data_IF_418338781903
#
_entry.id   IF_418338781903
#
_cell.length_a   1.000
_cell.length_b   1.000
_cell.length_c   1.000
_cell.angle_alpha   90.00
_cell.angle_beta   90.00
_cell.angle_gamma   90.00
#
_symmetry.space_group_name_H-M   'P 1'
#
loop_
_entity.id
_entity.type
_entity.pdbx_description
1 polymer ?
#
# COMPACT_ATOMS: atom_id res chain seq x y z
N UNK A 1 -0.66 9.00 -29.07
CA UNK A 1 -1.38 11.05 -29.56
C UNK A 1 -2.02 10.75 -28.22
N UNK A 2 -2.86 10.16 -28.38
CA UNK A 2 -4.58 10.61 -27.01
C UNK A 2 -3.74 10.18 -25.93
N UNK A 3 -3.17 9.37 -25.47
CA UNK A 3 -2.56 8.73 -24.14
C UNK A 3 -1.38 9.37 -23.59
N UNK A 4 -0.73 10.36 -24.62
CA UNK A 4 0.30 11.02 -23.49
C UNK A 4 -0.74 12.51 -23.39
N UNK A 5 -1.55 12.79 -24.06
CA UNK A 5 -2.13 14.27 -23.89
C UNK A 5 -2.91 14.52 -22.64
N UNK A 6 -4.11 12.95 -22.45
CA UNK A 6 -4.81 12.71 -21.20
C UNK A 6 -3.37 13.11 -19.97
N UNK A 7 -2.57 12.00 -19.96
CA UNK A 7 -1.25 12.55 -19.18
C UNK A 7 -0.65 13.78 -18.72
N UNK A 8 -0.56 14.18 -19.61
CA UNK A 8 -0.04 16.11 -19.66
C UNK A 8 -1.63 16.67 -18.76
N UNK A 9 -2.71 16.25 -19.32
CA UNK A 9 -4.29 17.12 -19.03
C UNK A 9 -4.24 16.94 -16.87
N UNK A 10 -3.83 15.90 -17.08
CA UNK A 10 -3.73 15.20 -15.53
C UNK A 10 -2.72 15.54 -14.58
N UNK A 11 -1.55 16.32 -15.33
CA UNK A 11 -0.04 16.65 -14.27
C UNK A 11 -0.24 17.95 -14.32
N UNK A 12 -1.17 18.97 -15.52
CA UNK A 12 -1.43 19.89 -15.26
C UNK A 12 -2.43 20.36 -13.97
N UNK A 13 -3.01 19.61 -13.80
CA UNK A 13 -4.20 19.55 -12.76
C UNK A 13 -3.78 18.93 -11.44
N UNK A 14 -2.23 18.68 -11.39
CA UNK A 14 -2.23 17.75 -10.49
C UNK A 14 -1.18 18.67 -9.45
N UNK A 15 -1.28 18.92 -8.33
CA UNK A 15 -0.19 20.08 -7.66
C UNK A 15 1.55 19.12 -7.60
N UNK A 16 2.20 20.10 -8.29
CA UNK A 16 3.61 19.21 -8.48
C UNK A 16 4.12 18.60 -7.17
N UNK A 17 4.08 19.29 -5.83
CA UNK A 17 5.01 19.21 -4.82
C UNK A 17 4.35 17.86 -4.42
N UNK A 18 2.95 17.65 -4.28
CA UNK A 18 2.31 16.24 -4.08
C UNK A 18 2.60 15.41 -5.46
N UNK A 19 3.38 15.16 -6.04
CA UNK A 19 3.75 15.02 -7.32
C UNK A 19 5.16 14.22 -7.19
N UNK A 20 5.77 15.31 -6.67
CA UNK A 20 7.24 14.99 -6.71
C UNK A 20 7.29 14.28 -5.24
N UNK A 21 6.87 14.37 -4.00
CA UNK A 21 6.73 13.41 -3.02
C UNK A 21 6.99 11.80 -2.95
N UNK A 22 5.37 11.95 -3.61
CA UNK A 22 4.66 10.06 -4.13
C UNK A 22 6.49 9.84 -5.39
N UNK A 23 6.65 10.50 -6.10
CA UNK A 23 7.70 10.20 -6.76
C UNK A 23 9.25 10.09 -6.31
N UNK A 24 9.27 10.92 -5.48
CA UNK A 24 10.69 10.33 -4.36
C UNK A 24 10.40 9.34 -3.39
N UNK A 25 9.56 9.48 -3.06
CA UNK A 25 9.37 8.12 -2.10
C UNK A 25 9.60 6.86 -2.54
N UNK A 26 8.75 6.45 -4.20
CA UNK A 26 8.53 5.62 -4.47
C UNK A 26 9.82 4.96 -5.25
N UNK A 27 10.67 6.04 -5.57
CA UNK A 27 12.30 5.45 -6.16
C UNK A 27 12.97 5.26 -5.24
N UNK A 28 12.39 5.36 -4.08
CA UNK A 28 13.58 5.33 -2.93
C UNK A 28 13.44 4.01 -2.18
N UNK A 29 12.18 3.49 -2.58
CA UNK A 29 11.34 1.96 -2.31
C UNK A 29 11.76 0.82 -3.14
N UNK A 30 12.80 -0.03 -2.33
CA UNK A 30 13.06 -1.05 -3.39
C UNK A 30 12.03 -2.22 -3.27
N UNK A 31 11.17 -2.42 -4.12
CA UNK A 31 10.60 -3.70 -3.84
C UNK A 31 11.03 -4.70 -4.74
N UNK A 32 12.16 -4.84 -5.62
CA UNK A 32 13.15 -5.83 -6.21
C UNK A 32 13.09 -7.37 -5.72
N UNK A 33 12.80 -7.12 -4.26
CA UNK A 33 13.15 -9.07 -3.74
C UNK A 33 11.12 -9.36 -3.80
N UNK A 34 10.34 -8.40 -4.03
CA UNK A 34 8.59 -9.19 -4.52
C UNK A 34 8.29 -9.13 -5.91
N UNK A 35 7.98 -10.24 -6.00
CA UNK A 35 7.58 -10.75 -7.41
C UNK A 35 6.45 -9.97 -8.01
N UNK A 36 6.82 -9.09 -8.98
CA UNK A 36 5.68 -8.06 -9.19
C UNK A 36 4.02 -8.51 -9.22
N UNK A 37 4.08 -9.60 -10.06
CA UNK A 37 2.93 -10.11 -10.39
C UNK A 37 3.27 -11.72 -10.20
N UNK A 38 2.09 -12.84 -9.48
CA UNK A 38 2.07 -14.20 -8.87
C UNK A 38 2.15 -14.42 -10.35
N UNK A 39 2.76 -15.52 -10.83
CA UNK A 39 2.34 -16.35 -11.75
C UNK A 39 1.14 -17.42 -12.04
N UNK A 40 0.16 -16.74 -12.91
CA UNK A 40 -0.61 -17.59 -13.14
C UNK A 40 -0.57 -18.69 -14.06
N UNK A 41 -0.87 -20.06 -13.45
CA UNK A 41 -0.80 -21.02 -15.33
C UNK A 41 -1.97 -21.11 -15.82
N UNK A 42 -3.01 -20.69 -15.50
CA UNK A 42 -4.57 -20.51 -16.39
C UNK A 42 -5.15 -19.03 -15.59
N UNK A 43 -5.64 -18.17 -16.67
CA UNK A 43 -6.60 -17.09 -16.50
C UNK A 43 -5.20 -15.58 -16.80
N UNK A 44 -6.37 -14.50 -16.73
CA UNK A 44 -5.34 -13.28 -16.45
C UNK A 44 -4.38 -12.87 -15.88
N UNK A 45 -3.39 -11.94 -15.93
CA UNK A 45 -2.69 -11.61 -15.17
C UNK A 45 -2.49 -10.51 -13.67
N UNK A 46 -3.00 -11.05 -13.00
CA UNK A 46 -3.46 -10.06 -11.85
C UNK A 46 -2.98 -8.43 -11.41
N UNK A 47 -3.09 -7.99 -10.80
CA UNK A 47 -2.72 -6.46 -10.71
C UNK A 47 -1.09 -6.64 -10.10
N UNK A 48 -0.49 -5.39 -10.24
CA UNK A 48 0.83 -5.34 -10.18
C UNK A 48 1.37 -5.51 -8.43
N UNK A 49 1.63 -6.07 -8.04
CA UNK A 49 1.78 -6.70 -6.31
C UNK A 49 3.00 -5.08 -5.88
N UNK A 50 3.34 -4.83 -6.66
CA UNK A 50 4.18 -3.43 -6.37
C UNK A 50 3.40 -2.20 -6.10
N UNK A 51 2.30 -2.07 -7.50
CA UNK A 51 1.26 -1.45 -7.11
C UNK A 51 0.55 -1.18 -6.04
N UNK A 52 -0.31 -2.51 -5.87
CA UNK A 52 -0.72 -2.60 -4.48
C UNK A 52 0.27 -2.18 -3.28
N UNK A 53 1.22 -2.47 -2.96
CA UNK A 53 1.81 -2.16 -2.05
C UNK A 53 2.51 -0.16 -1.99
N UNK A 54 2.59 0.12 -2.91
CA UNK A 54 2.37 1.34 -3.27
C UNK A 54 1.17 1.93 -3.07
N UNK A 55 0.11 1.73 -3.45
CA UNK A 55 -1.33 1.91 -2.82
C UNK A 55 -1.35 2.01 -1.22
N UNK A 56 -1.47 1.08 -0.42
CA UNK A 56 -1.11 0.79 0.57
C UNK A 56 -0.18 1.90 1.52
N UNK A 57 1.13 2.43 0.80
CA UNK A 57 1.84 3.44 1.20
C UNK A 57 0.98 4.72 1.41
N UNK A 58 0.57 5.12 0.22
CA UNK A 58 -0.60 5.82 -0.30
C UNK A 58 -1.39 6.20 1.11
N UNK A 59 -2.04 4.92 1.31
CA UNK A 59 -3.06 4.69 2.34
C UNK A 59 -2.49 5.26 3.67
N UNK A 60 -1.49 5.27 4.01
CA UNK A 60 -0.78 5.57 5.46
C UNK A 60 -0.71 7.10 5.29
N UNK A 61 0.24 7.23 4.26
CA UNK A 61 0.68 9.12 3.96
C UNK A 61 -0.52 9.69 4.03
N UNK A 62 -1.84 9.25 3.64
CA UNK A 62 -3.15 9.81 3.18
C UNK A 62 -4.05 9.94 4.74
N UNK A 63 -3.13 8.89 5.65
CA UNK A 63 -4.22 8.67 6.63
C UNK A 63 -5.69 8.11 6.95
N UNK A 64 -5.90 7.49 5.46
CA UNK A 64 -7.13 6.57 5.09
C UNK A 64 -7.24 5.14 6.76
N UNK A 65 -8.71 4.98 7.19
CA UNK A 65 -8.95 4.04 8.02
C UNK A 65 -9.18 2.73 6.81
N UNK A 66 -9.87 2.90 6.27
CA UNK A 66 -10.77 2.12 5.35
C UNK A 66 -10.39 2.26 3.87
N UNK A 67 -10.25 1.36 3.30
CA UNK A 67 -9.85 0.51 1.92
C UNK A 67 -10.71 1.04 0.62
N UNK A 68 -11.93 1.59 1.10
CA UNK A 68 -13.19 2.17 0.41
C UNK A 68 -12.71 3.73 0.26
N UNK A 69 -11.85 4.48 1.13
CA UNK A 69 -11.60 5.90 1.09
C UNK A 69 -9.92 5.68 0.13
N UNK A 70 -9.47 4.86 0.49
CA UNK A 70 -8.19 4.63 -0.78
C UNK A 70 -8.76 4.13 -1.69
N UNK A 71 -9.99 3.65 -2.75
CA UNK A 71 -10.29 2.95 -3.19
C UNK A 71 -11.16 4.59 -3.85
N UNK A 72 -11.84 5.48 -3.48
CA UNK A 72 -12.42 6.60 -3.70
C UNK A 72 -11.54 7.47 -4.18
N UNK A 73 -10.11 7.79 -3.35
CA UNK A 73 -9.08 8.43 -3.54
C UNK A 73 -8.32 8.14 -5.00
N UNK A 74 -7.83 7.14 -5.17
CA UNK A 74 -7.10 6.85 -6.28
C UNK A 74 -7.74 6.99 -7.42
N UNK A 75 -9.38 6.75 -7.48
CA UNK A 75 -10.12 6.96 -8.42
C UNK A 75 -10.21 8.51 -8.71
N UNK A 76 -9.99 9.39 -7.89
CA UNK A 76 -10.35 10.52 -7.96
C UNK A 76 -9.02 11.31 -8.25
N UNK A 77 -7.89 10.80 -7.86
CA UNK A 77 -6.17 11.45 -7.97
C UNK A 77 -5.65 10.25 -9.15
N UNK A 78 -5.55 10.27 -10.33
CA UNK A 78 -5.27 9.12 -11.62
C UNK A 78 -3.61 9.24 -11.32
N UNK A 79 -3.64 10.53 -11.40
CA UNK A 79 -1.81 10.97 -11.57
C UNK A 79 -1.21 9.58 -10.08
N UNK A 80 -1.74 10.01 -9.15
CA UNK A 80 -1.09 9.04 -7.98
C UNK A 80 -1.74 7.89 -8.10
N UNK A 81 -2.55 7.16 -9.12
CA UNK A 81 -2.66 5.76 -9.01
C UNK A 81 -1.98 5.37 -10.32
N UNK A 82 -1.16 6.10 -11.54
CA UNK A 82 -0.58 6.12 -12.07
C UNK A 82 0.91 5.93 -11.38
N UNK A 83 1.84 6.59 -10.46
CA UNK A 83 2.60 6.53 -9.84
C UNK A 83 2.87 5.42 -8.87
N UNK A 84 1.64 5.14 -8.15
CA UNK A 84 1.65 3.65 -7.56
C UNK A 84 2.02 2.86 -8.66
N UNK A 85 1.70 2.44 -10.14
CA UNK A 85 2.15 1.70 -11.14
C UNK A 85 0.37 1.10 -12.14
N UNK A 86 -0.74 1.66 -11.46
CA UNK A 86 -1.54 1.32 -11.91
C UNK A 86 -1.32 1.82 -13.60
N UNK A 87 -2.24 0.81 -14.42
CA UNK A 87 -2.28 1.23 -15.82
C UNK A 87 -3.79 1.88 -15.36
N UNK A 88 -3.78 3.08 -15.71
CA UNK A 88 -4.94 4.13 -15.59
C UNK A 88 -6.22 3.66 -17.20
N UNK A 89 -5.57 3.49 -18.19
CA UNK A 89 -6.56 3.45 -19.40
C UNK A 89 -7.54 2.02 -18.66
N UNK A 90 -7.19 1.34 -17.84
CA UNK A 90 -7.66 0.33 -17.63
C UNK A 90 -8.48 0.63 -16.69
N UNK A 91 -9.58 -0.81 -16.05
CA UNK A 91 -10.31 -0.72 -14.53
C UNK A 91 -9.01 -0.63 -13.66
N UNK A 92 -9.41 0.20 -12.41
CA UNK A 92 -8.51 0.47 -11.44
C UNK A 92 -8.79 -0.69 -10.74
N UNK A 93 -8.16 -0.95 -9.48
CA UNK A 93 -8.48 -2.23 -8.96
C UNK A 93 -9.79 -1.79 -7.86
N UNK A 94 -10.35 -3.03 -7.68
CA UNK A 94 -11.84 -2.91 -6.73
C UNK A 94 -11.70 -3.01 -5.54
N UNK A 95 -12.36 -2.71 -4.48
CA UNK A 95 -12.33 -2.94 -2.78
C UNK A 95 -11.51 -4.61 -2.87
N UNK A 96 -12.43 -5.53 -3.80
CA UNK A 96 -12.12 -7.19 -3.35
C UNK A 96 -10.56 -7.44 -3.49
N UNK A 97 -10.09 -6.75 -4.39
CA UNK A 97 -8.25 -6.92 -4.73
C UNK A 97 -7.91 -6.01 -3.65
N UNK A 98 -7.61 -5.28 -3.06
CA UNK A 98 -7.43 -4.67 -2.19
C UNK A 98 -7.61 -5.28 -0.79
N UNK A 99 -8.67 -5.75 -0.50
CA UNK A 99 -9.02 -6.81 1.01
C UNK A 99 -8.17 -7.93 0.58
N UNK A 100 -8.54 -8.84 -0.84
CA UNK A 100 -7.47 -10.19 -0.67
C UNK A 100 -5.99 -9.93 -0.76
N UNK A 101 -6.03 -8.35 -1.41
CA UNK A 101 -4.11 -8.70 -1.07
C UNK A 101 -3.83 -8.26 0.37
N UNK A 102 -4.05 -7.87 1.12
CA UNK A 102 -4.14 -7.44 2.40
C UNK A 102 -4.22 -8.83 3.31
N UNK A 103 -5.32 -9.14 3.16
CA UNK A 103 -5.38 -10.86 3.62
C UNK A 103 -4.30 -11.96 3.48
N UNK A 104 -3.91 -12.23 2.21
CA UNK A 104 -3.20 -13.23 2.01
C UNK A 104 -1.49 -12.83 1.73
N UNK A 105 -1.10 -11.43 2.04
CA UNK A 105 0.01 -10.83 2.05
C UNK A 105 0.79 -11.31 3.47
N UNK A 106 2.02 -11.58 2.69
CA UNK A 106 3.17 -12.61 3.81
C UNK A 106 3.90 -11.15 4.72
N UNK A 107 3.32 -11.10 6.00
CA UNK A 107 4.21 -10.37 6.75
C UNK A 107 5.66 -10.25 6.85
N UNK A 108 6.21 -11.83 6.55
CA UNK A 108 7.70 -11.29 6.47
C UNK A 108 8.19 -10.66 5.73
N UNK A 109 7.70 -10.31 4.32
CA UNK A 109 7.74 -9.47 3.37
C UNK A 109 8.38 -8.14 3.74
N UNK A 110 6.70 -7.32 4.55
CA UNK A 110 7.47 -6.14 5.22
C UNK A 110 8.37 -6.55 5.74
N UNK A 111 8.81 -7.03 7.01
CA UNK A 111 9.63 -6.94 7.92
C UNK A 111 10.64 -7.10 6.90
N UNK A 112 11.36 -7.52 6.49
CA UNK A 112 12.43 -8.13 5.04
C UNK A 112 12.69 -6.67 4.53
N UNK A 113 11.45 -6.05 4.41
CA UNK A 113 11.84 -4.89 3.10
C UNK A 113 12.48 -3.47 4.70
N UNK A 114 11.07 -3.33 5.89
CA UNK A 114 11.92 -3.02 6.50
C UNK A 114 13.56 -2.88 6.80
N UNK A 115 13.69 -4.58 7.44
CA UNK A 115 15.12 -4.43 7.38
C UNK A 115 15.98 -3.77 6.37
N UNK A 116 15.94 -4.11 5.41
CA UNK A 116 16.63 -3.29 4.16
C UNK A 116 16.50 -2.25 4.10
N UNK A 117 15.50 -1.78 4.38
CA UNK A 117 16.09 0.31 4.26
C UNK A 117 16.90 0.02 5.52
N UNK A 118 16.66 -0.53 7.04
CA UNK A 118 17.34 0.23 7.66
C UNK A 118 18.65 -0.33 7.67
N UNK A 119 19.14 -1.35 7.18
CA UNK A 119 20.73 -1.66 6.61
C UNK A 119 21.13 -0.56 5.75
N UNK A 120 20.51 -0.42 4.57
CA UNK A 120 21.00 0.79 3.77
C UNK A 120 21.16 2.45 4.60
N UNK A 121 20.12 2.60 5.52
CA UNK A 121 20.28 4.17 5.97
C UNK A 121 21.67 3.81 7.06
N UNK A 122 22.21 2.84 7.98
CA UNK A 122 23.09 2.83 8.23
C UNK A 122 24.38 2.41 7.20
N UNK A 123 24.37 1.70 6.69
CA UNK A 123 25.55 1.96 5.21
C UNK A 123 25.82 3.73 4.89
N UNK A 124 24.48 4.57 4.54
CA UNK A 124 25.09 5.83 4.32
C UNK A 124 25.56 6.86 5.31
N UNK A 125 25.45 6.32 6.74
CA UNK A 125 25.52 6.87 8.25
C UNK A 125 24.19 7.71 8.51
N UNK A 126 23.14 7.69 8.25
CA UNK A 126 21.92 8.20 8.30
C UNK A 126 21.34 7.96 9.66
N UNK A 127 21.89 6.43 10.20
CA UNK A 127 21.25 5.67 11.37
C UNK A 127 22.68 4.97 12.17
N UNK A 128 22.99 5.57 13.10
CA UNK A 128 24.06 4.65 14.07
C UNK A 128 23.74 3.84 14.76
N UNK A 129 22.70 3.71 15.22
CA UNK A 129 22.19 2.24 15.93
C UNK A 129 22.41 2.63 17.72
N UNK A 130 23.25 3.84 17.68
CA UNK A 130 23.63 3.38 18.95
C UNK A 130 22.09 4.16 20.35
N UNK A 131 20.98 4.79 19.96
CA UNK A 131 19.87 5.07 20.54
C UNK A 131 18.74 4.42 20.05
N UNK A 132 18.41 3.71 20.88
CA UNK A 132 17.00 3.10 20.55
C UNK A 132 15.58 3.50 21.02
N UNK A 133 14.97 4.15 20.38
CA UNK A 133 14.00 4.69 20.95
C UNK A 133 12.70 3.77 20.60
N UNK A 134 11.81 3.14 21.55
CA UNK A 134 10.98 2.55 21.69
C UNK A 134 9.41 2.98 22.31
N UNK A 135 8.66 3.07 21.23
CA UNK A 135 7.15 3.69 21.05
C UNK A 135 6.50 2.56 21.58
N UNK A 136 5.40 2.77 21.83
CA UNK A 136 3.89 1.70 22.09
C UNK A 136 2.97 2.15 22.24
N UNK A 137 2.00 2.00 20.54
CA UNK A 137 1.01 2.57 20.43
C UNK A 137 -0.34 1.15 20.36
N UNK A 138 -1.33 1.83 21.39
CA UNK A 138 -2.63 0.66 21.42
C UNK A 138 -2.66 0.70 20.31
N UNK A 139 -3.48 -0.83 19.70
CA UNK A 139 -4.23 -0.65 18.72
C UNK A 139 -5.86 -0.88 18.87
N UNK A 140 -6.64 -0.54 18.83
CA UNK A 140 -8.22 -0.76 19.24
C UNK A 140 -9.08 -1.28 18.33
N UNK A 141 -8.96 -2.97 18.28
CA UNK A 141 -9.49 -3.81 17.44
C UNK A 141 -10.41 -4.89 18.15
N UNK A 142 -11.95 -5.05 17.93
CA UNK A 142 -12.85 -5.35 18.08
C UNK A 142 -11.93 -7.15 17.95
N UNK A 143 -11.31 -8.23 18.22
CA UNK A 143 -10.51 -9.40 18.40
C UNK A 143 -10.97 -9.49 19.72
N UNK A 144 -10.98 -10.97 19.49
CA UNK A 144 -10.86 -12.05 20.68
C UNK A 144 -10.04 -11.36 22.28
N UNK A 145 -8.83 -11.52 21.74
CA UNK A 145 -7.64 -11.19 22.34
C UNK A 145 -8.18 -9.66 23.25
N UNK A 146 -8.90 -8.50 22.68
CA UNK A 146 -9.09 -7.39 23.11
C UNK A 146 -10.49 -7.56 24.02
N UNK A 147 -11.36 -8.30 24.05
CA UNK A 147 -12.36 -8.53 25.16
C UNK A 147 -12.74 -9.96 24.84
N UNK A 148 -12.82 -10.72 26.14
CA UNK A 148 -13.13 -11.99 26.19
C UNK A 148 -14.43 -12.29 26.12
N UNK A 149 -15.32 -11.25 26.68
CA UNK A 149 -16.92 -10.93 26.86
C UNK A 149 -17.65 -11.08 25.04
N UNK A 150 -16.80 -10.15 24.47
CA UNK A 150 -17.42 -9.85 23.06
C UNK A 150 -18.18 -10.88 22.08
N UNK A 151 -17.35 -12.71 22.27
CA UNK A 151 -17.55 -13.19 21.67
C UNK A 151 -18.07 -14.41 22.13
N UNK A 152 -18.83 -14.70 23.03
CA UNK A 152 -19.45 -15.80 23.77
C UNK A 152 -21.21 -15.57 23.46
N UNK A 153 -20.96 -15.52 21.60
CA UNK A 153 -22.48 -15.95 21.19
C UNK A 153 -22.76 -17.86 21.88
N UNK A 154 -23.98 -17.19 22.70
CA UNK A 154 -24.56 -18.41 22.57
C UNK A 154 -25.63 -18.46 21.61
N UNK A 155 -25.15 -19.64 20.91
CA UNK A 155 -26.31 -20.08 19.95
C UNK A 155 -27.10 -20.98 20.50
N UNK A 156 -27.74 -20.42 20.82
CA UNK A 156 -29.23 -20.51 21.09
C UNK A 156 -29.82 -21.41 19.52
N UNK A 157 -29.91 -22.53 19.77
CA UNK A 157 -30.94 -23.34 18.82
C UNK A 157 -31.79 -23.05 17.49
N UNK A 158 -31.22 -23.16 16.83
CA UNK A 158 -32.28 -23.67 15.44
C UNK A 158 -31.63 -24.54 14.53
#
# INVERSE_FOLDING_TARGET
MIRQELLNIIDLFTAQPIINFYENLFDNIDLSDIPEFIQSKLGPKGYSRHALIRAFIVMQCEHYREITSLVDFLHSNLKIAQLCGFDIMTQLPSYSVFERFIKDFDNNILKNLMKNQVQKLIGMDVITGEVLSVDSTPIKANTKFNNEKCFSISILNF
#
